data_IF_030127449139
#
_entry.id   IF_030127449139
#
_cell.length_a   1.000
_cell.length_b   1.000
_cell.length_c   1.000
_cell.angle_alpha   90.00
_cell.angle_beta   90.00
_cell.angle_gamma   90.00
#
_symmetry.space_group_name_H-M   'P 1'
#
loop_
_entity.id
_entity.type
_entity.pdbx_description
1 polymer ?
#
# COMPACT_ATOMS: atom_id res chain seq x y z
N UNK A 1 1.98 9.78 -2.48
CA UNK A 1 1.52 8.88 -2.14
C UNK A 1 0.63 9.36 -0.82
N UNK A 2 -0.90 8.92 -0.96
CA UNK A 2 -1.87 9.14 0.03
C UNK A 2 -3.14 8.07 0.99
N UNK A 3 -2.82 7.79 2.02
CA UNK A 3 -3.55 6.99 2.85
C UNK A 3 -3.76 7.17 4.07
N UNK A 4 -4.49 5.93 4.55
CA UNK A 4 -4.61 6.05 6.48
C UNK A 4 -4.37 4.55 6.88
N UNK A 5 -3.80 4.23 8.06
CA UNK A 5 -3.23 2.92 8.56
C UNK A 5 -2.32 2.16 7.78
N UNK A 6 -3.35 0.93 7.35
CA UNK A 6 -2.43 -0.19 6.63
C UNK A 6 -2.48 -0.13 5.49
N UNK A 7 -3.63 0.94 4.83
CA UNK A 7 -2.87 1.60 3.05
C UNK A 7 -1.71 2.40 3.17
N UNK A 8 -2.04 3.27 4.25
CA UNK A 8 -0.61 4.26 4.46
C UNK A 8 0.74 3.35 4.39
N UNK A 9 0.81 2.41 5.01
CA UNK A 9 2.04 1.80 5.34
C UNK A 9 2.72 0.62 4.09
N UNK A 10 1.62 0.59 2.96
CA UNK A 10 1.59 0.18 1.57
C UNK A 10 2.50 1.51 0.75
N UNK A 11 2.09 2.84 0.89
CA UNK A 11 2.25 3.85 0.44
C UNK A 11 3.80 4.25 0.99
N UNK A 12 4.48 3.68 2.25
CA UNK A 12 5.63 3.40 2.66
C UNK A 12 6.26 2.57 1.68
N UNK A 13 6.04 1.98 1.80
CA UNK A 13 6.76 -0.08 0.91
C UNK A 13 6.76 1.05 -0.65
N UNK A 14 6.09 1.11 -1.19
CA UNK A 14 6.09 1.62 -2.37
C UNK A 14 6.85 2.71 -2.75
N UNK A 15 7.01 3.67 -1.79
CA UNK A 15 8.02 4.73 -2.27
C UNK A 15 9.01 4.37 -2.45
N UNK A 16 9.82 3.24 -1.25
CA UNK A 16 11.07 2.42 -1.63
C UNK A 16 10.96 1.64 -3.03
N UNK A 17 10.47 1.03 -3.90
CA UNK A 17 10.12 0.43 -4.71
C UNK A 17 10.41 1.42 -6.00
N UNK A 18 9.30 2.66 -6.03
CA UNK A 18 9.60 3.68 -7.04
C UNK A 18 11.03 4.60 -6.93
N UNK A 19 11.43 4.75 -5.91
CA UNK A 19 12.87 4.94 -5.13
C UNK A 19 13.35 4.18 -6.47
N UNK A 20 13.83 2.76 -6.24
CA UNK A 20 14.74 1.99 -6.99
C UNK A 20 14.30 2.10 -8.46
N UNK A 21 13.07 2.01 -8.65
CA UNK A 21 12.64 1.63 -10.34
C UNK A 21 12.63 2.79 -11.18
N UNK A 22 12.84 3.85 -10.56
CA UNK A 22 12.37 5.27 -11.05
C UNK A 22 13.54 6.89 -10.68
N UNK A 23 13.99 7.52 -11.43
CA UNK A 23 14.36 8.67 -10.41
C UNK A 23 13.62 9.70 -10.29
N UNK A 24 12.12 9.50 -9.62
CA UNK A 24 11.17 10.41 -9.38
C UNK A 24 11.58 10.48 -7.49
N UNK A 25 11.25 11.69 -6.84
CA UNK A 25 10.82 12.30 -5.82
C UNK A 25 9.91 11.63 -5.54
N UNK A 26 9.35 10.79 -4.55
CA UNK A 26 8.24 10.00 -4.07
C UNK A 26 8.31 10.61 -2.59
N UNK A 27 7.28 11.31 -2.18
CA UNK A 27 6.47 11.64 -1.22
C UNK A 27 5.47 10.85 -0.55
N UNK A 28 5.09 10.44 0.74
CA UNK A 28 4.42 9.75 1.26
C UNK A 28 3.56 10.59 2.02
N UNK A 29 2.35 10.32 2.41
CA UNK A 29 1.46 11.51 3.69
C UNK A 29 0.63 10.32 4.10
N UNK A 30 -0.13 10.99 5.12
CA UNK A 30 -1.17 9.84 5.80
C UNK A 30 -2.21 10.95 5.40
N UNK A 31 -3.30 10.44 5.01
CA UNK A 31 -4.68 11.35 4.48
C UNK A 31 -5.45 12.26 5.74
N UNK A 32 -5.43 11.92 7.10
CA UNK A 32 -5.51 12.97 7.76
C UNK A 32 -4.47 13.97 7.88
N UNK A 33 -3.51 13.86 8.10
CA UNK A 33 -2.60 15.08 7.86
C UNK A 33 -2.77 15.95 6.84
N UNK A 34 -3.13 14.97 6.33
CA UNK A 34 -2.63 15.80 4.24
C UNK A 34 -3.68 17.08 4.05
N UNK A 35 -5.15 16.75 4.93
CA UNK A 35 -6.03 17.12 4.83
C UNK A 35 -6.29 18.62 5.61
N UNK A 36 -5.38 18.90 6.65
CA UNK A 36 -5.63 19.92 7.08
C UNK A 36 -4.09 20.70 7.37
N UNK A 37 -3.26 20.53 6.59
CA UNK A 37 -1.91 20.66 6.52
C UNK A 37 -2.03 22.35 5.21
N UNK A 38 -1.47 22.61 5.81
CA UNK A 38 -1.15 24.00 4.49
C UNK A 38 0.08 23.26 3.67
N UNK A 39 -0.24 22.49 2.51
CA UNK A 39 0.29 21.80 1.44
C UNK A 39 0.76 22.74 0.58
N UNK A 40 1.72 22.68 -0.25
CA UNK A 40 2.16 23.50 -1.39
C UNK A 40 2.48 22.25 -2.72
N UNK A 41 1.14 22.25 -3.34
CA UNK A 41 0.86 21.67 -4.72
C UNK A 41 1.44 22.21 -5.92
N UNK A 42 1.98 20.72 -6.85
CA UNK A 42 2.60 21.12 -7.83
C UNK A 42 1.82 20.48 -8.88
N UNK A 43 1.37 20.93 -9.91
CA UNK A 43 0.70 20.53 -11.21
C UNK A 43 1.04 19.20 -12.07
N UNK A 44 2.60 19.20 -12.03
CA UNK A 44 3.29 18.14 -12.73
C UNK A 44 3.09 16.96 -11.85
N UNK A 45 2.84 16.98 -10.52
CA UNK A 45 2.56 15.93 -9.57
C UNK A 45 1.56 15.23 -10.04
N UNK A 46 1.73 13.58 -9.64
CA UNK A 46 0.61 12.65 -9.57
C UNK A 46 0.24 12.10 -8.17
N UNK A 47 -0.78 12.55 -7.91
CA UNK A 47 -1.10 12.40 -6.60
C UNK A 47 -2.13 10.98 -5.99
N UNK A 48 -1.67 10.03 -5.57
CA UNK A 48 -1.60 8.27 -5.75
C UNK A 48 -2.72 8.05 -3.86
N UNK A 49 -3.73 8.03 -4.26
CA UNK A 49 -5.01 7.82 -3.05
C UNK A 49 -5.42 6.13 -2.83
N UNK A 50 -4.70 5.75 -1.20
CA UNK A 50 -4.93 4.78 -1.56
C UNK A 50 -6.31 3.90 -0.10
N UNK A 51 -7.17 3.70 -0.63
CA UNK A 51 -7.98 3.04 0.02
C UNK A 51 -8.40 1.73 -0.39
N UNK A 52 -8.57 0.34 0.93
CA UNK A 52 -9.43 -0.46 0.68
C UNK A 52 -10.74 -0.30 0.12
N UNK A 53 -11.36 -0.02 0.93
CA UNK A 53 -12.91 0.28 0.55
C UNK A 53 -13.34 1.64 -0.01
N UNK A 54 -12.86 2.25 -0.60
CA UNK A 54 -12.64 3.72 -1.05
C UNK A 54 -13.74 4.38 -0.34
N UNK A 55 -13.55 4.70 0.68
CA UNK A 55 -14.62 5.05 1.14
C UNK A 55 -14.44 5.89 2.81
N UNK A 56 -12.91 5.98 2.75
CA UNK A 56 -12.36 6.70 4.10
C UNK A 56 -12.21 7.86 4.11
N UNK A 57 -12.90 8.28 5.01
CA UNK A 57 -13.46 9.79 4.88
C UNK A 57 -12.39 10.83 4.86
N UNK A 58 -10.67 10.57 5.68
CA UNK A 58 -9.75 11.55 5.50
C UNK A 58 -9.18 11.47 3.68
N UNK A 59 -9.36 10.28 3.37
CA UNK A 59 -8.61 9.50 2.29
C UNK A 59 -9.69 10.57 1.12
N UNK A 60 -10.76 10.34 1.25
CA UNK A 60 -11.85 11.28 0.83
C UNK A 60 -11.70 12.38 0.42
N UNK A 61 -11.58 13.07 1.83
CA UNK A 61 -11.07 14.72 2.01
C UNK A 61 -10.05 15.80 1.05
N UNK A 62 -8.91 14.34 1.72
CA UNK A 62 -7.72 14.93 0.63
C UNK A 62 -7.92 14.72 -0.66
N UNK A 63 -8.51 13.65 -1.19
CA UNK A 63 -8.54 13.61 -2.44
C UNK A 63 -9.59 14.83 -3.21
N UNK A 64 -10.59 15.36 -2.40
CA UNK A 64 -11.00 16.12 -2.57
C UNK A 64 -10.55 17.93 -3.02
N UNK A 65 -9.72 17.75 -1.85
CA UNK A 65 -8.49 18.54 -1.62
C UNK A 65 -7.67 18.91 -3.16
N UNK A 66 -7.49 17.74 -3.56
CA UNK A 66 -6.34 17.92 -4.59
C UNK A 66 -7.53 18.20 -5.97
N UNK A 67 -8.60 17.54 -5.82
CA UNK A 67 -9.52 17.99 -7.24
C UNK A 67 -9.54 19.25 -7.49
N UNK A 68 -10.28 20.12 -5.93
CA UNK A 68 -10.30 21.53 -6.52
C UNK A 68 -9.44 21.95 -6.68
N UNK A 69 -7.78 21.78 -6.53
CA UNK A 69 -6.67 22.51 -7.18
C UNK A 69 -6.28 22.05 -8.74
N UNK A 70 -7.22 21.25 -8.94
CA UNK A 70 -6.89 20.85 -10.40
C UNK A 70 -6.05 20.02 -10.95
N UNK A 71 -5.34 19.27 -9.88
CA UNK A 71 -4.42 18.04 -9.78
C UNK A 71 -4.46 16.68 -9.61
N UNK A 72 -3.68 15.85 -10.72
CA UNK A 72 -3.82 15.10 -11.39
C UNK A 72 -4.39 13.81 -10.04
N UNK A 73 -5.24 12.89 -10.16
CA UNK A 73 -5.23 11.92 -9.32
C UNK A 73 -4.88 10.56 -10.10
N UNK A 74 -5.27 9.27 -8.95
CA UNK A 74 -4.83 8.41 -9.16
C UNK A 74 -5.62 8.03 -7.70
N UNK A 75 -6.41 6.80 -8.10
CA UNK A 75 -6.66 5.81 -6.76
C UNK A 75 -6.45 4.74 -6.67
N UNK A 76 -6.38 3.75 -5.76
CA UNK A 76 -6.05 2.42 -5.74
C UNK A 76 -6.99 1.83 -4.59
N UNK A 77 -7.92 1.05 -5.03
CA UNK A 77 -9.23 0.79 -4.27
C UNK A 77 -9.50 -0.53 -4.90
N UNK A 78 -9.87 -1.23 -3.86
CA UNK A 78 -10.47 -2.52 -3.61
C UNK A 78 -12.12 -2.31 -4.60
N UNK A 79 -12.87 -1.52 -3.54
CA UNK A 79 -14.41 -0.91 -4.50
C UNK A 79 -14.48 -0.29 -6.00
N UNK A 80 -14.29 -0.25 -6.82
CA UNK A 80 -14.45 0.92 -7.52
C UNK A 80 -15.57 1.52 -8.20
N UNK A 81 -16.53 1.27 -7.46
CA UNK A 81 -17.59 1.53 -7.46
C UNK A 81 -17.86 3.51 -6.38
N UNK A 82 -16.65 3.06 -5.32
CA UNK A 82 -16.59 3.53 -4.31
C UNK A 82 -16.68 5.34 -4.44
N UNK A 83 -16.58 5.73 -3.39
CA UNK A 83 -16.61 7.48 -4.25
C UNK A 83 -15.40 7.69 -4.45
N UNK A 84 -14.28 7.94 -4.36
CA UNK A 84 -12.58 7.73 -4.15
C UNK A 84 -12.50 7.63 -5.89
N UNK A 85 -12.78 6.33 -5.75
CA UNK A 85 -12.87 5.22 -7.26
C UNK A 85 -13.07 6.62 -8.58
N UNK A 86 -15.11 6.95 -8.11
CA UNK A 86 -15.59 7.84 -8.73
C UNK A 86 -15.22 9.23 -8.87
N UNK A 87 -14.32 9.96 -8.54
CA UNK A 87 -13.91 11.47 -7.89
C UNK A 87 -12.49 11.28 -8.55
N UNK A 88 -11.55 10.31 -8.70
CA UNK A 88 -10.00 10.28 -9.17
C UNK A 88 -10.26 10.00 -10.79
N UNK A 89 -9.37 10.56 -11.10
CA UNK A 89 -9.03 11.01 -13.17
C UNK A 89 -8.69 9.25 -13.24
N UNK A 90 -7.99 8.57 -12.62
CA UNK A 90 -7.14 7.09 -12.73
C UNK A 90 -7.85 6.18 -11.39
N UNK A 91 -8.44 4.71 -11.75
CA UNK A 91 -8.52 4.12 -11.12
C UNK A 91 -8.00 2.30 -11.26
N UNK A 92 -7.22 1.92 -10.18
CA UNK A 92 -5.99 0.73 -10.03
C UNK A 92 -6.60 -0.18 -9.31
N UNK A 93 -7.65 -0.85 -9.78
CA UNK A 93 -8.10 -2.07 -8.76
C UNK A 93 -7.28 -2.70 -8.17
N UNK A 94 -8.08 -3.24 -7.14
CA UNK A 94 -6.93 -4.52 -6.07
C UNK A 94 -7.72 -5.58 -6.62
N UNK A 95 -8.92 -5.96 -6.65
CA UNK A 95 -9.58 -7.16 -7.16
C UNK A 95 -9.29 -8.35 -5.91
N UNK A 96 -9.06 -7.63 -4.54
CA UNK A 96 -9.24 -8.85 -3.70
C UNK A 96 -10.72 -9.49 -2.84
N UNK A 97 -11.68 -9.23 -3.51
CA UNK A 97 -12.65 -9.51 -2.99
C UNK A 97 -13.03 -8.92 -1.53
N UNK A 98 -14.64 -9.27 -1.01
CA UNK A 98 -14.78 -8.22 -0.31
C UNK A 98 -13.88 -8.63 1.05
N UNK A 99 -13.24 -8.06 1.58
CA UNK A 99 -13.00 -8.08 3.27
C UNK A 99 -13.89 -8.07 4.33
N UNK A 100 -13.44 -9.43 5.27
CA UNK A 100 -14.56 -9.44 6.32
C UNK A 100 -13.65 -9.46 7.76
N UNK A 101 -12.95 -8.06 7.87
CA UNK A 101 -12.74 -8.16 9.16
C UNK A 101 -11.85 -6.42 9.36
N UNK A 102 -11.43 -6.47 11.03
CA UNK A 102 -11.21 -4.96 11.22
C UNK A 102 -9.54 -4.58 10.83
N UNK A 103 -8.94 -5.53 10.76
CA UNK A 103 -7.53 -5.66 10.51
C UNK A 103 -7.29 -6.34 8.58
N UNK A 104 -6.95 -5.16 7.87
CA UNK A 104 -7.03 -5.49 6.58
C UNK A 104 -5.74 -6.57 6.31
N UNK A 105 -5.74 -7.74 5.37
CA UNK A 105 -4.65 -8.71 5.41
C UNK A 105 -4.90 -9.11 4.17
N UNK A 106 -5.63 -9.63 3.14
CA UNK A 106 -5.38 -10.04 1.77
C UNK A 106 -5.38 -8.40 1.07
N UNK A 107 -6.45 -7.24 1.33
CA UNK A 107 -6.42 -5.95 0.54
C UNK A 107 -4.88 -5.47 1.03
N UNK A 108 -4.17 -5.73 1.60
CA UNK A 108 -2.79 -5.03 1.90
C UNK A 108 -1.76 -5.47 1.37
N UNK A 109 -1.91 -7.16 1.15
CA UNK A 109 -1.06 -7.64 -0.19
C UNK A 109 -1.51 -7.19 -1.58
N UNK A 110 -2.63 -7.00 -1.74
CA UNK A 110 -3.42 -6.48 -3.02
C UNK A 110 -3.11 -5.29 -3.24
N UNK A 111 -3.39 -4.45 -2.18
CA UNK A 111 -2.57 -3.26 -2.17
C UNK A 111 -0.92 -3.17 -3.01
N UNK A 112 0.15 -3.59 -2.28
CA UNK A 112 1.32 -3.60 -2.38
C UNK A 112 1.42 -4.78 -3.72
N UNK A 113 0.60 -5.47 -4.63
CA UNK A 113 1.35 -6.31 -5.47
C UNK A 113 0.69 -4.89 -6.54
N UNK A 114 -0.60 -4.09 -6.39
CA UNK A 114 -0.97 -3.43 -7.70
C UNK A 114 0.13 -2.28 -7.63
N UNK A 115 0.63 -1.35 -6.34
CA UNK A 115 1.74 -0.43 -6.27
C UNK A 115 2.70 -1.12 -7.23
N UNK A 116 2.85 -2.59 -6.51
CA UNK A 116 4.42 -3.04 -7.06
C UNK A 116 4.74 -3.01 -8.84
N UNK A 117 3.12 -3.37 -9.61
CA UNK A 117 3.30 -3.16 -11.04
C UNK A 117 3.04 -1.70 -11.12
N UNK A 118 2.52 -1.30 -10.72
CA UNK A 118 2.54 0.04 -10.77
C UNK A 118 3.61 1.14 -11.16
N UNK A 119 4.76 0.44 -9.67
CA UNK A 119 6.02 1.09 -9.93
C UNK A 119 7.34 0.63 -11.28
N UNK A 120 7.05 -1.27 -10.87
CA UNK A 120 7.60 -1.31 -12.22
C UNK A 120 7.54 -0.80 -13.73
N UNK A 121 5.77 -0.45 -14.01
CA UNK A 121 5.60 -0.18 -15.35
C UNK A 121 6.20 1.50 -15.70
N UNK A 122 5.80 2.38 -14.53
CA UNK A 122 6.21 3.72 -14.31
C UNK A 122 7.72 3.60 -14.79
N UNK A 123 8.68 2.97 -14.23
CA UNK A 123 10.17 2.77 -14.44
C UNK A 123 10.42 1.97 -15.55
N UNK A 124 9.58 1.08 -16.57
CA UNK A 124 10.09 0.60 -17.57
C UNK A 124 9.61 2.12 -18.76
N UNK A 125 8.54 2.64 -18.92
CA UNK A 125 7.88 3.48 -19.67
C UNK A 125 8.74 4.93 -19.47
N UNK A 126 9.50 4.95 -18.08
CA UNK A 126 10.34 6.03 -18.43
C UNK A 126 11.36 6.03 -18.94
N UNK A 127 11.55 4.39 -19.02
CA UNK A 127 13.38 4.53 -19.34
C UNK A 127 14.44 4.09 -18.42
N UNK A 128 13.53 4.01 -16.92
CA UNK A 128 14.80 4.61 -15.46
C UNK A 128 14.93 2.81 -15.63
N UNK A 129 14.21 1.92 -15.74
CA UNK A 129 13.82 0.40 -16.00
C UNK A 129 14.58 -0.47 -16.53
N UNK A 130 15.75 -1.13 -16.79
CA UNK A 130 15.83 -1.89 -18.02
C UNK A 130 15.27 -2.67 -18.02
N UNK A 131 14.48 -3.44 -19.72
CA UNK A 131 13.71 -3.94 -20.07
C UNK A 131 14.14 -5.51 -19.39
N UNK A 132 15.35 -5.96 -19.53
CA UNK A 132 16.07 -7.56 -18.74
C UNK A 132 15.11 -7.51 -17.49
N UNK A 133 15.81 -6.49 -16.79
CA UNK A 133 15.35 -6.06 -15.32
C UNK A 133 14.05 -6.24 -14.67
N UNK A 134 13.10 -5.08 -15.74
CA UNK A 134 11.88 -5.29 -15.88
C UNK A 134 11.11 -6.82 -15.77
N UNK A 135 11.33 -7.65 -17.11
CA UNK A 135 10.81 -8.67 -17.43
C UNK A 135 11.38 -9.64 -16.05
N UNK A 136 12.31 -9.82 -16.00
CA UNK A 136 12.94 -10.42 -14.86
C UNK A 136 11.84 -10.22 -13.54
N UNK A 137 11.87 -9.30 -12.79
CA UNK A 137 10.50 -8.89 -11.87
C UNK A 137 9.33 -9.14 -12.22
N UNK A 138 8.94 -9.00 -13.20
CA UNK A 138 7.76 -9.27 -13.63
C UNK A 138 7.64 -10.94 -13.36
N UNK A 139 8.78 -12.37 -13.98
CA UNK A 139 8.57 -13.33 -14.15
C UNK A 139 8.39 -13.99 -13.08
N UNK A 140 9.45 -13.37 -11.39
CA UNK A 140 9.09 -13.73 -10.14
C UNK A 140 7.67 -13.38 -9.53
N UNK A 141 7.31 -12.54 -10.21
CA UNK A 141 5.64 -12.35 -9.48
C UNK A 141 4.95 -13.62 -9.42
N UNK A 142 5.24 -13.90 -10.39
CA UNK A 142 4.54 -15.20 -11.33
C UNK A 142 4.31 -16.31 -10.62
N UNK A 143 5.69 -16.85 -9.25
CA UNK A 143 5.60 -17.22 -8.42
C UNK A 143 5.44 -17.13 -7.38
N UNK A 144 4.98 -15.75 -6.70
CA UNK A 144 4.59 -15.36 -5.92
C UNK A 144 3.27 -16.25 -5.19
N UNK A 145 2.10 -16.73 -5.93
CA UNK A 145 1.00 -17.46 -5.73
C UNK A 145 1.52 -19.01 -4.46
N UNK A 146 2.64 -19.53 -5.06
CA UNK A 146 3.58 -20.78 -4.85
C UNK A 146 3.60 -20.12 -3.81
N UNK A 147 5.00 -19.03 -3.37
CA UNK A 147 5.46 -18.87 -1.90
C UNK A 147 4.78 -18.93 -1.03
N UNK A 148 3.17 -17.57 -1.24
CA UNK A 148 2.09 -17.47 -0.35
C UNK A 148 1.89 -19.05 -0.04
N UNK A 149 1.49 -20.25 -1.17
CA UNK A 149 0.88 -21.57 -0.21
C UNK A 149 2.37 -21.99 0.87
N UNK A 150 3.38 -22.32 0.24
CA UNK A 150 4.57 -22.42 0.95
C UNK A 150 4.40 -21.81 2.46
N UNK A 151 4.80 -20.59 2.70
CA UNK A 151 4.56 -19.79 3.73
C UNK A 151 3.37 -20.25 4.69
N UNK A 152 2.07 -20.39 4.24
CA UNK A 152 0.83 -21.02 4.79
C UNK A 152 0.89 -22.12 5.54
N UNK A 153 1.65 -22.88 4.81
CA UNK A 153 2.35 -24.71 5.77
C UNK A 153 3.00 -23.91 7.07
N UNK A 154 3.95 -23.00 7.32
CA UNK A 154 4.38 -22.83 8.62
C UNK A 154 3.15 -22.40 9.78
N UNK A 155 2.18 -22.62 9.26
CA UNK A 155 1.19 -22.29 10.65
C UNK A 155 1.64 -22.99 11.65
N UNK A 156 1.70 -24.36 11.54
CA UNK A 156 1.96 -25.19 13.16
C UNK A 156 3.28 -24.27 13.64
N UNK A 157 4.50 -23.86 13.57
CA UNK A 157 4.89 -23.42 13.59
C UNK A 157 4.89 -21.83 14.25
N UNK A 158 4.50 -21.12 13.46
CA UNK A 158 3.92 -19.73 13.74
C UNK A 158 2.96 -19.97 15.21
N UNK A 159 2.24 -20.97 15.57
CA UNK A 159 1.55 -21.20 16.28
C UNK A 159 2.14 -21.61 17.51
N UNK A 160 3.41 -22.76 17.57
CA UNK A 160 3.98 -22.63 18.22
C UNK A 160 4.58 -21.43 19.40
N UNK A 161 5.32 -20.59 18.35
CA UNK A 161 5.75 -19.09 18.65
C UNK A 161 5.16 -18.33 19.64
N UNK A 162 3.43 -18.06 19.03
CA UNK A 162 2.25 -17.96 19.33
C UNK A 162 2.18 -18.01 20.73
N UNK A 163 2.53 -19.17 21.37
CA UNK A 163 1.98 -19.54 22.76
C UNK A 163 3.47 -19.25 22.96
N UNK A 164 4.51 -18.99 23.14
CA UNK A 164 5.60 -18.87 23.86
C UNK A 164 5.84 -17.09 23.98
N UNK A 165 5.26 -16.43 23.34
CA UNK A 165 5.33 -15.24 23.18
C UNK A 165 3.59 -14.29 23.77
N UNK A 166 2.79 -15.09 23.85
CA UNK A 166 1.55 -14.80 24.27
C UNK A 166 1.38 -14.37 25.54
N UNK A 167 1.94 -15.02 26.69
CA UNK A 167 2.20 -13.85 28.31
C UNK A 167 3.05 -12.79 28.06
N UNK A 168 3.61 -12.34 27.11
CA UNK A 168 4.88 -10.89 26.78
C UNK A 168 4.22 -10.38 27.11
N UNK A 169 4.74 -9.06 27.99
CA UNK A 169 4.26 -7.97 28.54
C UNK A 169 4.48 -6.55 27.30
N UNK A 170 5.00 -7.04 26.32
CA UNK A 170 4.87 -6.56 25.09
C UNK A 170 5.90 -6.86 23.81
N UNK A 171 5.66 -6.30 23.04
CA UNK A 171 7.04 -6.92 21.69
C UNK A 171 7.58 -5.67 21.01
N UNK A 172 8.19 -5.83 20.50
CA UNK A 172 8.80 -4.92 19.75
C UNK A 172 9.28 -5.50 18.31
N UNK A 173 8.85 -4.19 16.81
CA UNK A 173 9.32 -5.03 15.44
C UNK A 173 10.15 -4.14 15.29
N UNK A 174 11.31 -4.68 14.95
CA UNK A 174 12.46 -4.01 14.43
C UNK A 174 13.01 -4.51 12.48
N UNK A 175 12.65 -3.27 11.93
CA UNK A 175 13.26 -3.84 10.32
C UNK A 175 13.80 -2.47 9.71
N UNK A 176 14.32 -2.72 8.86
CA UNK A 176 15.03 -1.82 8.23
C UNK A 176 14.91 -1.45 6.21
N UNK A 177 14.63 -0.51 5.89
CA UNK A 177 14.77 -0.33 3.95
C UNK A 177 13.05 -0.14 4.21
N UNK A 178 12.38 -1.42 3.09
CA UNK A 178 11.61 -1.72 2.81
C UNK A 178 11.01 -2.63 3.82
N UNK A 179 11.06 -2.86 4.56
CA UNK A 179 10.81 -4.07 5.37
C UNK A 179 10.35 -3.45 6.88
N UNK A 180 10.79 -1.70 6.98
CA UNK A 180 10.57 -1.12 7.72
C UNK A 180 8.50 -0.49 8.13
N UNK A 181 8.45 -0.83 7.17
CA UNK A 181 6.32 -0.79 6.75
C UNK A 181 5.89 -1.73 6.84
N UNK A 182 6.55 -2.94 7.00
CA UNK A 182 5.93 -3.84 7.01
C UNK A 182 6.36 -4.37 8.66
N UNK A 183 7.02 -4.25 9.05
CA UNK A 183 7.41 -3.80 10.76
C UNK A 183 6.02 -3.22 11.35
N UNK A 184 5.58 -2.11 11.07
CA UNK A 184 4.51 -1.13 11.10
C UNK A 184 3.44 -1.97 10.74
N UNK A 185 2.94 -2.41 9.90
CA UNK A 185 1.42 -3.45 9.92
C UNK A 185 1.30 -4.41 10.42
N UNK A 186 2.67 -5.49 11.17
CA UNK A 186 2.53 -6.24 11.50
C UNK A 186 2.35 -5.37 13.56
N UNK A 187 2.87 -4.63 13.80
CA UNK A 187 2.85 -4.09 14.77
C UNK A 187 1.05 -3.41 15.01
N UNK A 188 0.27 -3.11 13.88
CA UNK A 188 -0.66 -2.69 13.92
C UNK A 188 -1.59 -3.65 13.95
N UNK A 189 -1.63 -5.01 13.50
CA UNK A 189 -2.22 -5.99 13.86
C UNK A 189 -2.09 -6.47 14.75
N UNK A 190 -0.97 -6.93 14.86
CA UNK A 190 -0.80 -7.14 16.67
C UNK A 190 -2.05 -6.32 17.97
N UNK A 191 -1.81 -4.78 17.62
CA UNK A 191 -2.60 -4.24 18.44
C UNK A 191 -3.84 -3.71 18.23
N UNK A 192 -4.20 -4.13 17.47
CA UNK A 192 -5.79 -4.33 17.05
C UNK A 192 -6.90 -4.84 17.57
N UNK A 193 -7.63 -4.49 18.39
CA UNK A 193 -8.78 -5.27 18.80
C UNK A 193 -9.24 -6.71 18.18
N UNK A 194 -9.61 -7.84 18.51
CA UNK A 194 -9.83 -8.76 17.77
C UNK A 194 -11.62 -8.51 17.94
N UNK A 195 -11.90 -9.13 16.74
CA UNK A 195 -13.27 -9.22 16.87
C UNK A 195 -14.42 -9.97 17.46
#
# INVERSE_FOLDING_TARGET
>A
LIGCGTAYHSCLVTKYWLEEFTNLVIETDIASEFRYRNNRFDKNNLYIFVSQSGETADTFAALDLCKKENLKTCSVVNVVESSIARQSDCVLPIHAGPEIGVASTKAFLGQMLVLYLFSLKIGEVRGDLDNKKYKKLISNLKNLPQLIKETLKEEQKIQLIAKDIYNSKGSMFLCIGSSYPIALEGWSVYTSPSP
#
